data_IF_344886103917
#
_entry.id   IF_344886103917
#
_cell.length_a   1.000
_cell.length_b   1.000
_cell.length_c   1.000
_cell.angle_alpha   90.00
_cell.angle_beta   90.00
_cell.angle_gamma   90.00
#
_symmetry.space_group_name_H-M   'P 1'
#
loop_
_entity.id
_entity.type
_entity.pdbx_description
1 polymer ?
#
# COMPACT_ATOMS: atom_id res chain seq x y z
N UNK A 1 4.77 -1.30 31.71
CA UNK A 1 3.89 -2.25 30.77
C UNK A 1 4.47 -3.56 31.14
N UNK A 2 3.32 -4.25 31.49
CA UNK A 2 4.00 -6.17 31.31
C UNK A 2 4.64 -6.64 29.90
N UNK A 3 5.17 -7.46 30.21
CA UNK A 3 6.10 -7.79 29.16
C UNK A 3 5.49 -8.80 27.90
N UNK A 4 4.01 -9.25 28.53
CA UNK A 4 3.25 -9.60 27.45
C UNK A 4 2.94 -8.56 26.53
N UNK A 5 2.55 -7.35 26.79
CA UNK A 5 2.06 -5.78 26.30
C UNK A 5 3.39 -5.91 25.26
N UNK A 6 4.18 -5.55 25.81
CA UNK A 6 5.25 -5.35 24.84
C UNK A 6 5.41 -6.50 23.58
N UNK A 7 5.25 -7.75 23.91
CA UNK A 7 5.29 -9.20 23.09
C UNK A 7 4.06 -8.82 21.77
N UNK A 8 2.86 -8.73 22.50
CA UNK A 8 1.94 -8.58 21.62
C UNK A 8 2.06 -7.20 20.71
N UNK A 9 2.70 -6.15 20.81
CA UNK A 9 2.72 -5.53 20.32
C UNK A 9 3.68 -5.23 19.22
N UNK A 10 4.56 -6.33 19.46
CA UNK A 10 5.67 -6.43 18.34
C UNK A 10 5.06 -7.45 17.50
N UNK A 11 4.23 -8.65 17.68
CA UNK A 11 3.32 -9.49 16.72
C UNK A 11 2.41 -8.36 16.13
N UNK A 12 1.72 -7.30 16.55
CA UNK A 12 0.91 -6.60 15.99
C UNK A 12 1.99 -6.21 15.02
N UNK A 13 2.57 -5.83 14.69
CA UNK A 13 3.51 -4.51 14.14
C UNK A 13 4.03 -5.59 13.01
N UNK A 14 4.89 -6.58 13.43
CA UNK A 14 5.01 -7.53 12.18
C UNK A 14 3.80 -8.06 11.11
N UNK A 15 2.83 -8.18 11.87
CA UNK A 15 1.63 -8.94 11.13
C UNK A 15 1.20 -7.18 10.08
N UNK A 16 1.44 -6.03 10.83
CA UNK A 16 0.95 -5.05 9.52
C UNK A 16 1.93 -4.85 8.83
N UNK A 17 3.23 -4.94 9.37
CA UNK A 17 4.40 -4.74 8.20
C UNK A 17 4.23 -6.09 6.89
N UNK A 18 3.73 -7.26 7.38
CA UNK A 18 3.71 -8.21 6.33
C UNK A 18 2.61 -7.91 5.45
N UNK A 19 1.16 -7.75 6.28
CA UNK A 19 0.40 -7.70 5.50
C UNK A 19 0.36 -6.37 4.38
N UNK A 20 0.93 -5.28 4.49
CA UNK A 20 1.41 -3.88 3.78
C UNK A 20 2.60 -4.32 2.86
N UNK A 21 3.51 -5.54 2.88
CA UNK A 21 4.20 -5.99 1.52
C UNK A 21 3.32 -6.86 0.15
N UNK A 22 2.75 -7.72 1.30
CA UNK A 22 1.95 -8.53 0.55
C UNK A 22 0.84 -7.92 0.02
N UNK A 23 0.60 -6.73 -0.01
CA UNK A 23 -0.45 -5.93 -0.49
C UNK A 23 -0.07 -4.71 -1.66
N UNK A 24 1.21 -4.61 -1.48
CA UNK A 24 2.68 -3.40 -2.26
C UNK A 24 2.66 -4.43 -3.42
N UNK A 25 2.59 -5.69 -3.20
CA UNK A 25 3.00 -6.68 -4.82
C UNK A 25 2.06 -6.77 -5.57
N UNK A 26 0.71 -7.41 -5.13
CA UNK A 26 -0.44 -7.22 -6.53
C UNK A 26 -0.02 -5.36 -6.85
N UNK A 27 -0.29 -4.65 -6.43
CA UNK A 27 -0.54 -2.86 -6.98
C UNK A 27 0.79 -2.89 -7.65
N UNK A 28 1.93 -3.24 -7.03
CA UNK A 28 2.79 -3.16 -8.17
C UNK A 28 3.13 -3.60 -9.68
N UNK A 29 2.22 -4.61 -9.20
CA UNK A 29 2.48 -5.64 -10.87
C UNK A 29 1.27 -5.16 -11.29
N UNK A 30 0.12 -4.66 -11.07
CA UNK A 30 -0.84 -4.26 -12.01
C UNK A 30 -0.52 -2.85 -12.38
N UNK A 31 0.25 -1.87 -11.64
CA UNK A 31 0.75 -1.01 -12.15
C UNK A 31 2.06 -0.89 -13.28
N UNK A 32 2.72 -2.09 -13.12
CA UNK A 32 3.70 -2.77 -14.14
C UNK A 32 2.95 -2.98 -15.65
N UNK A 33 1.65 -3.86 -15.33
CA UNK A 33 0.73 -4.31 -16.35
C UNK A 33 0.53 -2.64 -17.25
N UNK A 34 -0.10 -1.91 -16.56
CA UNK A 34 -0.64 -0.94 -16.89
C UNK A 34 0.66 -0.10 -18.31
N UNK A 35 1.69 -0.08 -17.19
CA UNK A 35 2.85 0.86 -17.92
C UNK A 35 3.16 -0.03 -19.05
N UNK A 36 3.51 -1.51 -19.67
CA UNK A 36 3.22 -2.10 -20.53
C UNK A 36 2.22 -1.85 -21.45
N UNK A 37 0.70 -1.69 -21.33
CA UNK A 37 -0.59 -1.20 -21.89
C UNK A 37 -0.57 0.32 -22.57
N UNK A 38 0.49 1.04 -22.11
CA UNK A 38 0.81 2.81 -22.21
C UNK A 38 1.75 2.39 -23.53
N UNK A 39 2.63 1.38 -23.81
CA UNK A 39 3.60 1.56 -24.38
C UNK A 39 3.04 0.72 -26.00
N UNK A 40 1.80 -0.23 -25.63
CA UNK A 40 1.19 -0.47 -26.43
C UNK A 40 -0.15 0.44 -27.87
N UNK A 41 -0.19 0.68 -29.35
CA UNK A 41 -0.43 1.54 -29.45
C UNK A 41 -2.00 1.26 -29.66
N UNK A 42 -2.55 2.09 -28.58
CA UNK A 42 -4.18 1.86 -27.65
C UNK A 42 -4.80 2.91 -28.58
N UNK A 43 -6.18 2.63 -28.65
CA UNK A 43 -6.95 4.16 -29.34
C UNK A 43 -7.25 4.81 -27.60
N UNK A 44 -7.92 6.26 -27.94
CA UNK A 44 -7.88 6.90 -27.05
C UNK A 44 -9.24 6.83 -26.22
N UNK A 45 -9.80 5.55 -26.44
CA UNK A 45 -10.74 4.75 -25.44
C UNK A 45 -10.14 4.40 -24.18
N UNK A 46 -8.86 3.48 -25.05
CA UNK A 46 -8.40 2.30 -24.34
C UNK A 46 -6.92 3.56 -23.15
N UNK A 47 -7.06 4.18 -23.87
CA UNK A 47 -5.64 5.11 -22.87
C UNK A 47 -7.18 5.51 -21.84
N UNK A 48 -7.44 6.11 -22.21
CA UNK A 48 -8.67 6.77 -21.14
C UNK A 48 -9.00 5.68 -19.77
N UNK A 49 -8.81 4.72 -20.36
CA UNK A 49 -9.28 3.59 -19.37
C UNK A 49 -7.87 3.07 -18.45
N UNK A 50 -7.01 2.54 -19.13
CA UNK A 50 -5.52 2.76 -18.32
C UNK A 50 -5.36 3.68 -17.89
N UNK A 51 -5.87 5.15 -17.85
CA UNK A 51 -5.35 6.74 -16.97
C UNK A 51 -6.41 6.18 -15.62
N UNK A 52 -7.25 5.86 -16.04
CA UNK A 52 -8.38 5.73 -14.95
C UNK A 52 -7.99 4.01 -14.10
N UNK A 53 -7.05 3.09 -14.71
CA UNK A 53 -6.82 1.92 -13.55
C UNK A 53 -5.66 2.68 -13.06
N UNK A 54 -4.81 3.12 -13.51
CA UNK A 54 -3.40 4.04 -13.00
C UNK A 54 -4.05 5.07 -11.53
N UNK A 55 -5.03 5.71 -11.83
CA UNK A 55 -5.25 6.70 -10.54
C UNK A 55 -5.95 5.69 -9.56
N UNK A 56 -6.98 4.35 -10.27
CA UNK A 56 -7.85 4.06 -8.81
C UNK A 56 -6.71 2.84 -7.94
N UNK A 57 -5.41 2.97 -9.10
CA UNK A 57 -4.48 2.45 -8.01
C UNK A 57 -3.57 2.94 -7.12
N UNK A 58 -3.34 4.06 -7.39
CA UNK A 58 -2.88 5.28 -6.55
C UNK A 58 -3.35 5.94 -5.68
N UNK A 59 -5.31 5.47 -5.52
CA UNK A 59 -6.18 5.88 -4.77
C UNK A 59 -5.78 4.59 -3.66
N UNK A 60 -5.85 3.27 -4.32
CA UNK A 60 -6.15 2.22 -3.61
C UNK A 60 -4.84 2.28 -2.29
N UNK A 61 -3.44 2.32 -3.26
CA UNK A 61 -2.37 2.36 -2.56
C UNK A 61 -1.97 3.63 -1.51
N UNK A 62 -2.79 4.74 -1.13
CA UNK A 62 -3.45 5.54 -0.89
C UNK A 62 -3.68 5.41 1.07
N UNK A 63 -4.97 4.48 0.56
CA UNK A 63 -5.85 4.54 1.82
C UNK A 63 -5.09 3.29 2.06
N UNK A 64 -4.84 2.05 1.73
CA UNK A 64 -3.90 0.97 2.20
C UNK A 64 -2.86 1.85 3.32
N UNK A 65 -1.91 2.44 2.76
CA UNK A 65 -0.79 3.44 3.22
C UNK A 65 -1.72 3.96 4.51
N UNK A 66 -2.64 5.12 4.79
CA UNK A 66 -3.68 5.66 5.67
C UNK A 66 -3.93 4.75 6.95
N UNK A 67 -4.35 2.91 6.38
CA UNK A 67 -4.86 2.16 7.43
C UNK A 67 -4.07 1.70 8.32
N UNK A 68 -2.81 1.63 7.56
CA UNK A 68 -1.36 1.19 8.33
C UNK A 68 -0.53 1.70 8.97
N UNK A 69 -0.76 3.58 8.67
CA UNK A 69 -0.60 4.31 9.30
C UNK A 69 -1.36 4.67 10.73
N UNK A 70 -2.43 4.70 10.79
CA UNK A 70 -3.55 4.36 12.13
C UNK A 70 -3.50 3.47 12.92
N UNK A 71 -3.04 2.25 12.42
CA UNK A 71 -2.57 0.80 12.98
C UNK A 71 -1.27 0.85 13.60
N UNK A 72 -0.61 2.01 13.29
CA UNK A 72 1.16 1.98 13.76
C UNK A 72 1.05 3.31 14.56
N UNK A 73 0.31 4.30 14.46
CA UNK A 73 0.26 5.71 15.35
C UNK A 73 -0.53 4.94 16.45
N UNK A 74 -1.33 4.18 16.85
CA UNK A 74 -1.98 3.32 17.52
C UNK A 74 -1.23 2.52 18.68
N UNK A 75 -0.02 2.09 18.13
CA UNK A 75 1.02 1.57 18.91
C UNK A 75 1.93 2.67 19.28
N UNK A 76 2.21 3.73 19.84
CA UNK A 76 2.49 4.95 19.70
C UNK A 76 4.49 4.45 19.37
N UNK A 77 4.58 4.02 18.55
CA UNK A 77 6.01 4.40 17.20
C UNK A 77 5.95 5.02 16.27
N UNK A 78 5.93 6.36 16.45
CA UNK A 78 5.99 7.04 15.05
C UNK A 78 7.38 8.17 16.17
N UNK A 79 8.40 7.75 16.40
CA UNK A 79 9.46 8.63 16.39
C UNK A 79 10.05 9.23 15.10
N UNK A 80 9.76 10.41 14.87
CA UNK A 80 10.00 11.53 13.62
C UNK A 80 11.10 11.24 13.37
N UNK A 81 11.33 10.46 12.11
CA UNK A 81 12.65 10.77 11.24
C UNK A 81 12.47 11.99 10.55
N UNK A 82 13.23 12.97 11.29
CA UNK A 82 14.41 14.23 11.09
C UNK A 82 15.01 13.44 10.34
#
# INVERSE_FOLDING_TARGET
>A
ASEQAIAANLEKSRFLAQASHDLRQPIHSIGLFTACLREARLGEDEQRLVDNIDRSLLNVSQLFRSILDLYTLDNGRLLPKY
#
